data_IF_275253689818
#
_entry.id   IF_275253689818
#
_cell.length_a   1.000
_cell.length_b   1.000
_cell.length_c   1.000
_cell.angle_alpha   90.00
_cell.angle_beta   90.00
_cell.angle_gamma   90.00
#
_symmetry.space_group_name_H-M   'P 1'
#
loop_
_entity.id
_entity.type
_entity.pdbx_description
1 polymer ?
#
# COMPACT_ATOMS: atom_id res chain seq x y z
N UNK A 1 26.14 -17.41 -35.51
CA UNK A 1 24.85 -16.54 -35.79
C UNK A 1 24.58 -16.03 -34.74
N UNK A 2 25.47 -14.63 -34.19
CA UNK A 2 24.49 -13.99 -33.72
C UNK A 2 22.85 -13.68 -33.30
N UNK A 3 22.00 -14.01 -32.41
CA UNK A 3 20.58 -14.11 -32.19
C UNK A 3 20.83 -12.51 -31.60
N UNK A 4 20.34 -11.39 -32.48
CA UNK A 4 19.68 -10.16 -32.30
C UNK A 4 18.73 -10.50 -30.81
N UNK A 5 19.25 -10.24 -29.97
CA UNK A 5 18.11 -10.14 -28.22
C UNK A 5 18.15 -8.94 -28.58
N UNK A 6 16.88 -8.36 -28.84
CA UNK A 6 16.29 -6.96 -28.55
C UNK A 6 15.53 -6.04 -27.48
N UNK A 7 16.03 -5.28 -26.79
CA UNK A 7 15.48 -4.65 -25.55
C UNK A 7 14.61 -5.00 -25.41
N UNK A 8 13.41 -5.38 -26.16
CA UNK A 8 11.72 -5.84 -26.20
C UNK A 8 11.51 -7.59 -25.83
N UNK A 9 12.63 -8.29 -26.12
CA UNK A 9 12.77 -9.38 -25.98
C UNK A 9 13.21 -9.75 -24.83
N UNK A 10 14.41 -8.75 -23.93
CA UNK A 10 14.60 -8.65 -22.84
C UNK A 10 13.52 -8.21 -21.99
N UNK A 11 12.59 -8.05 -22.44
CA UNK A 11 11.41 -7.28 -21.25
C UNK A 11 12.02 -5.86 -20.22
N UNK A 12 12.79 -5.16 -21.22
CA UNK A 12 13.42 -4.21 -20.04
C UNK A 12 12.54 -3.22 -20.35
N UNK A 13 11.17 -3.15 -21.19
CA UNK A 13 9.82 -2.35 -20.99
C UNK A 13 9.14 -2.23 -19.82
N UNK A 14 8.99 -3.88 -19.26
CA UNK A 14 8.03 -4.38 -18.04
C UNK A 14 9.10 -3.87 -16.96
N UNK A 15 10.48 -3.57 -16.82
CA UNK A 15 11.47 -3.40 -15.70
C UNK A 15 10.52 -1.89 -14.99
N UNK A 16 9.79 -0.74 -15.38
CA UNK A 16 9.48 0.17 -15.15
C UNK A 16 8.09 -0.25 -14.00
N UNK A 17 7.19 -0.98 -15.03
CA UNK A 17 5.93 -1.63 -14.63
C UNK A 17 6.32 -2.12 -12.75
N UNK A 18 6.98 -3.05 -12.68
CA UNK A 18 7.78 -3.80 -11.32
C UNK A 18 8.19 -2.88 -10.23
N UNK A 19 9.12 -1.90 -10.63
CA UNK A 19 9.68 -0.59 -9.71
C UNK A 19 8.48 0.11 -9.90
N UNK A 20 7.65 0.22 -10.48
CA UNK A 20 6.13 1.48 -9.81
C UNK A 20 5.22 0.41 -8.60
N UNK A 21 4.86 -0.65 -9.09
CA UNK A 21 4.46 -1.72 -8.13
C UNK A 21 5.10 -1.49 -6.50
N UNK A 22 6.82 -1.68 -6.73
CA UNK A 22 7.58 -1.37 -5.35
C UNK A 22 7.19 -0.25 -4.83
N UNK A 23 7.40 0.57 -5.46
CA UNK A 23 7.30 2.38 -5.13
C UNK A 23 5.49 2.37 -4.24
N UNK A 24 5.02 1.54 -5.28
CA UNK A 24 3.17 1.90 -4.64
C UNK A 24 2.91 0.91 -3.13
N UNK A 25 4.19 -0.03 -2.78
CA UNK A 25 4.02 -0.39 -1.61
C UNK A 25 4.61 0.13 -0.44
N UNK A 26 6.11 0.59 -1.11
CA UNK A 26 6.94 1.72 -0.02
C UNK A 26 6.36 2.56 0.25
N UNK A 27 5.40 3.16 -0.65
CA UNK A 27 4.60 4.39 -0.07
C UNK A 27 3.44 3.95 0.57
N UNK A 28 2.44 3.23 0.97
CA UNK A 28 1.53 2.02 1.80
C UNK A 28 1.75 2.19 2.94
N UNK A 29 3.06 1.70 2.94
CA UNK A 29 4.02 0.93 3.93
C UNK A 29 4.32 2.08 4.84
N UNK A 30 5.43 3.10 4.10
CA UNK A 30 5.55 4.53 4.90
C UNK A 30 4.48 5.45 5.67
N UNK A 31 3.41 5.41 4.66
CA UNK A 31 2.06 6.16 5.19
C UNK A 31 1.65 5.17 6.46
N UNK A 32 1.26 4.05 6.37
CA UNK A 32 0.91 3.19 7.36
C UNK A 32 1.84 3.64 8.30
N UNK A 33 2.63 3.36 8.65
CA UNK A 33 4.14 3.00 9.09
C UNK A 33 3.84 4.28 10.24
N UNK A 34 4.14 5.67 9.24
CA UNK A 34 4.20 7.14 10.09
C UNK A 34 2.82 7.77 10.69
N UNK A 35 1.62 7.10 10.15
CA UNK A 35 0.48 7.72 10.94
C UNK A 35 -0.42 6.31 11.75
N UNK A 36 0.54 5.55 11.74
CA UNK A 36 -0.20 4.26 12.61
C UNK A 36 -1.03 4.71 13.76
N UNK A 37 -0.48 5.31 14.45
CA UNK A 37 -0.99 5.95 16.33
C UNK A 37 -0.94 5.14 16.65
N UNK A 38 -2.37 5.41 17.64
CA UNK A 38 -2.88 4.05 18.60
C UNK A 38 -4.30 3.75 18.59
N UNK A 39 -4.61 2.99 19.20
CA UNK A 39 -6.18 2.39 19.25
C UNK A 39 -6.89 2.89 20.27
N UNK A 40 -6.27 3.68 20.98
CA UNK A 40 -6.85 4.60 21.65
C UNK A 40 -6.97 6.19 21.27
N UNK A 41 -6.56 6.35 20.00
CA UNK A 41 -6.43 7.83 19.34
C UNK A 41 -7.40 7.57 18.05
N UNK A 42 -8.67 8.51 18.91
CA UNK A 42 -9.71 8.37 17.47
C UNK A 42 -8.89 9.13 16.40
N UNK A 43 -9.32 8.25 15.27
CA UNK A 43 -9.11 8.73 13.67
C UNK A 43 -7.69 8.41 13.42
N UNK A 44 -6.81 7.81 14.37
CA UNK A 44 -5.59 6.78 14.10
C UNK A 44 -5.80 5.89 13.14
N UNK A 45 -5.27 5.53 12.17
CA UNK A 45 -4.96 4.30 11.43
C UNK A 45 -5.36 2.53 12.46
N UNK A 46 -4.41 3.05 13.69
CA UNK A 46 -4.77 1.64 14.19
C UNK A 46 -6.26 1.68 15.33
N UNK A 47 -6.70 2.45 15.27
CA UNK A 47 -7.69 3.00 15.83
C UNK A 47 -9.33 2.51 14.74
N UNK A 48 -8.97 2.47 13.35
CA UNK A 48 -9.71 2.00 12.46
C UNK A 48 -9.46 0.88 12.22
N UNK A 49 -8.09 -0.30 12.26
CA UNK A 49 -8.08 -1.34 12.46
C UNK A 49 -8.37 -1.94 13.17
N UNK A 50 -8.67 -1.89 14.38
CA UNK A 50 -9.35 -2.05 15.53
C UNK A 50 -10.85 -2.28 15.37
N UNK A 51 -11.88 -1.19 14.61
CA UNK A 51 -12.54 -0.52 14.38
C UNK A 51 -13.29 -1.42 13.21
N UNK A 52 -12.95 -1.68 12.24
CA UNK A 52 -12.72 -2.75 11.13
C UNK A 52 -12.75 -4.15 11.50
N UNK A 53 -12.52 -4.52 12.47
CA UNK A 53 -11.46 -5.86 12.82
C UNK A 53 -10.34 -6.99 12.10
N UNK A 54 -9.96 -5.89 11.40
CA UNK A 54 -8.65 -5.87 10.21
C UNK A 54 -7.37 -6.27 11.07
N UNK A 55 -7.52 -7.41 11.78
CA UNK A 55 -6.22 -8.22 12.83
C UNK A 55 -5.16 -8.48 11.47
N UNK A 56 -5.26 -8.73 10.11
CA UNK A 56 -3.92 -8.93 9.48
C UNK A 56 -3.26 -7.82 8.92
N UNK A 57 -3.90 -6.78 9.39
CA UNK A 57 -3.07 -5.29 9.78
C UNK A 57 -2.28 -5.04 10.91
N UNK A 58 -1.78 -5.72 11.13
CA UNK A 58 -0.59 -5.62 12.14
C UNK A 58 0.55 -5.01 11.77
N UNK A 59 0.87 -3.63 12.87
CA UNK A 59 1.91 -2.82 12.87
C UNK A 59 3.46 -3.54 11.76
N UNK A 60 3.49 -4.63 11.82
CA UNK A 60 4.55 -5.67 11.37
C UNK A 60 4.12 -6.45 10.07
N UNK A 61 2.96 -6.68 9.71
CA UNK A 61 2.19 -6.98 8.56
C UNK A 61 2.90 -6.86 7.15
N UNK A 62 3.13 -8.03 6.62
CA UNK A 62 3.09 -7.80 4.87
C UNK A 62 2.58 -7.79 3.93
N UNK A 63 0.70 -8.10 4.62
CA UNK A 63 0.09 -8.24 3.62
C UNK A 63 -0.24 -6.76 2.59
N UNK A 64 0.42 -6.61 1.99
CA UNK A 64 0.34 -4.71 1.18
C UNK A 64 -0.95 -4.62 0.51
N UNK A 65 -1.24 -5.51 -0.38
CA UNK A 65 -2.83 -5.90 -0.56
C UNK A 65 -3.78 -5.53 0.10
N UNK A 66 -3.96 -6.07 1.08
CA UNK A 66 -4.54 -5.57 2.56
C UNK A 66 -4.62 -4.09 2.93
N UNK A 67 -3.46 -3.67 3.00
CA UNK A 67 -2.73 -2.73 2.97
C UNK A 67 -3.30 -1.13 2.50
N UNK A 68 -2.99 -1.57 0.98
CA UNK A 68 -3.84 -0.94 0.16
C UNK A 68 -4.45 0.06 -0.11
N UNK A 69 -5.95 -1.27 -0.07
CA UNK A 69 -7.56 -1.86 0.07
C UNK A 69 -7.94 -1.22 1.36
N UNK A 70 -6.85 -1.10 2.71
CA UNK A 70 -7.82 -0.11 3.95
C UNK A 70 -7.19 1.09 3.77
N UNK A 71 -6.17 2.02 2.81
CA UNK A 71 -5.93 2.82 2.99
C UNK A 71 -6.74 3.63 2.25
N UNK A 72 -6.91 3.08 0.79
CA UNK A 72 -7.99 3.85 0.15
C UNK A 72 -9.30 3.85 1.11
N UNK A 73 -9.89 3.10 1.56
CA UNK A 73 -11.04 3.05 2.53
C UNK A 73 -11.37 4.05 3.09
N UNK A 74 -10.09 3.97 4.04
CA UNK A 74 -10.27 4.85 5.05
C UNK A 74 -9.66 7.04 4.43
N UNK A 75 -8.90 6.60 3.37
CA UNK A 75 -9.54 7.75 2.50
C UNK A 75 -10.44 8.02 1.95
N UNK A 76 -11.07 7.23 1.89
CA UNK A 76 -12.47 7.37 0.98
C UNK A 76 -13.34 8.13 1.77
N UNK A 77 -13.30 7.08 3.29
CA UNK A 77 -14.19 7.49 3.92
C UNK A 77 -14.06 9.00 4.57
N UNK A 78 -13.05 9.05 4.90
CA UNK A 78 -12.63 10.80 5.19
C UNK A 78 -13.16 12.04 4.75
N UNK A 79 -12.59 11.59 3.25
CA UNK A 79 -12.99 12.86 2.26
C UNK A 79 -14.42 12.69 2.10
N UNK A 80 -15.57 11.76 2.21
CA UNK A 80 -16.88 11.62 2.44
C UNK A 80 -17.55 11.90 3.42
N UNK A 81 -16.61 12.14 4.77
CA UNK A 81 -16.99 13.01 6.31
C UNK A 81 -16.73 14.48 5.69
N UNK A 82 -15.64 14.85 5.05
CA UNK A 82 -15.67 16.10 5.04
C UNK A 82 -16.11 16.77 3.57
N UNK A 83 -17.02 16.32 3.37
CA UNK A 83 -18.35 16.43 2.33
C UNK A 83 -19.54 16.84 2.86
#
# INVERSE_FOLDING_TARGET
RMTDITRFDRLEWALPVMQLFHLQMNLASTIFKAHYGSQSTEGSLAYFVACLDRRRLAFQSQDYRALDEFLWLVFDAMVRTLW
#
